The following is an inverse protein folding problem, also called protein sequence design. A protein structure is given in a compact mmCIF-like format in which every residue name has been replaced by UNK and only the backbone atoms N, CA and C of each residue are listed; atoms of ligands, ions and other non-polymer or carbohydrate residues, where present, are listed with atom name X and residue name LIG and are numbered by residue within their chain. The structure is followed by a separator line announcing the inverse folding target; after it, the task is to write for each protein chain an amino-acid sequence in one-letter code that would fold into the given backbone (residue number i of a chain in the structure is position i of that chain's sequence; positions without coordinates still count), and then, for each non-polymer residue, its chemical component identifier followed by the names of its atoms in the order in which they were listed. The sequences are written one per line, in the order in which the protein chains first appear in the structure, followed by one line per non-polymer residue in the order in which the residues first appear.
data_IF_027373593837
#
_entry.id   IF_027373593837
#
_cell.length_a   1.000
_cell.length_b   1.000
_cell.length_c   1.000
_cell.angle_alpha   90.00
_cell.angle_beta   90.00
_cell.angle_gamma   90.00
#
_symmetry.space_group_name_H-M   'P 1'
#
loop_
_entity.id
_entity.type
_entity.pdbx_description
1 polymer ?
#
# COMPACT_ATOMS: atom_id res chain seq x y z
N UNK A 1 -33.65 -35.09 -11.88
CA UNK A 1 -33.96 -33.27 -12.28
C UNK A 1 -33.47 -32.47 -11.28
N UNK A 2 -32.55 -32.18 -10.76
CA UNK A 2 -32.37 -30.29 -10.20
C UNK A 2 -31.01 -29.81 -10.71
N UNK A 3 -31.53 -28.86 -11.62
CA UNK A 3 -30.32 -28.14 -11.86
C UNK A 3 -30.09 -26.95 -10.88
N UNK A 4 -28.54 -26.97 -10.47
CA UNK A 4 -27.76 -26.12 -9.51
C UNK A 4 -26.94 -24.87 -10.47
N UNK A 5 -27.50 -23.72 -10.80
CA UNK A 5 -26.98 -22.62 -11.25
C UNK A 5 -25.82 -22.25 -10.51
N UNK A 6 -24.66 -22.16 -10.73
CA UNK A 6 -23.78 -21.35 -10.40
C UNK A 6 -23.91 -20.05 -10.49
N UNK A 7 -24.33 -19.11 -10.19
CA UNK A 7 -24.31 -17.70 -10.13
C UNK A 7 -22.81 -17.09 -9.51
N UNK A 8 -22.08 -16.43 -10.44
CA UNK A 8 -21.32 -15.88 -10.06
C UNK A 8 -21.80 -14.15 -9.49
N UNK A 9 -21.55 -14.18 -8.36
CA UNK A 9 -22.18 -12.35 -8.13
C UNK A 9 -21.50 -11.40 -8.50
N UNK A 10 -21.59 -10.92 -10.24
CA UNK A 10 -20.89 -9.97 -10.43
C UNK A 10 -21.84 -8.68 -9.65
N UNK A 11 -21.31 -7.79 -8.50
CA UNK A 11 -22.58 -6.25 -8.07
C UNK A 11 -22.52 -5.61 -9.63
N UNK A 12 -23.37 -5.50 -10.52
CA UNK A 12 -23.60 -4.31 -11.29
C UNK A 12 -24.30 -3.18 -10.61
N UNK A 13 -23.38 -2.13 -10.57
CA UNK A 13 -24.14 -0.57 -9.95
C UNK A 13 -24.73 -0.47 -11.30
N UNK A 14 -25.98 -0.70 -11.25
CA UNK A 14 -27.03 0.03 -11.95
C UNK A 14 -26.93 1.88 -11.76
N UNK A 15 -26.73 2.44 -12.90
CA UNK A 15 -26.87 3.99 -12.95
C UNK A 15 -28.29 4.28 -13.58
N UNK A 16 -29.30 4.42 -12.95
CA UNK A 16 -30.19 4.80 -12.98
C UNK A 16 -30.44 5.96 -13.85
N UNK A 17 -30.51 6.12 -15.29
CA UNK A 17 -31.25 7.29 -15.97
C UNK A 17 -32.78 7.51 -16.11
N UNK A 18 -33.07 8.34 -15.10
CA UNK A 18 -34.14 8.99 -15.87
C UNK A 18 -34.31 11.10 -16.11
N UNK A 19 -34.92 11.20 -16.81
CA UNK A 19 -35.69 12.34 -17.25
C UNK A 19 -35.68 13.24 -18.77
N UNK A 20 -36.63 12.69 -19.03
CA UNK A 20 -37.11 13.36 -20.43
C UNK A 20 -37.67 15.09 -20.06
N UNK A 21 -36.69 16.01 -20.47
CA UNK A 21 -37.24 17.20 -20.51
C UNK A 21 -36.28 18.16 -22.17
N UNK A 22 -37.48 18.48 -22.80
CA UNK A 22 -36.94 19.14 -23.85
C UNK A 22 -37.02 20.45 -23.93
N UNK A 23 -35.65 21.15 -25.05
CA UNK A 23 -35.93 22.90 -25.45
C UNK A 23 -35.26 23.75 -24.64
N UNK A 24 -34.34 24.18 -25.34
CA UNK A 24 -33.99 26.06 -25.15
C UNK A 24 -31.99 25.33 -25.88
N UNK A 25 -32.25 26.41 -26.59
CA UNK A 25 -31.11 26.47 -28.27
C UNK A 25 -30.33 27.61 -27.41
N UNK A 26 -28.52 27.35 -27.57
CA UNK A 26 -27.52 28.08 -26.83
C UNK A 26 -26.87 27.06 -27.30
N UNK A 27 -26.28 27.36 -28.23
CA UNK A 27 -24.80 27.19 -28.96
C UNK A 27 -23.46 27.10 -28.47
N UNK A 28 -23.11 26.76 -27.11
CA UNK A 28 -22.03 26.70 -26.62
C UNK A 28 -21.05 25.28 -27.69
N UNK A 29 -20.27 25.68 -28.21
CA UNK A 29 -19.32 24.54 -29.00
C UNK A 29 -18.29 24.23 -27.69
N UNK A 30 -18.38 23.48 -26.71
CA UNK A 30 -16.97 23.22 -26.33
C UNK A 30 -16.15 22.25 -26.83
N UNK A 31 -15.32 22.48 -27.63
CA UNK A 31 -14.41 21.83 -27.97
C UNK A 31 -13.32 20.70 -27.12
N UNK A 32 -13.72 19.78 -27.13
CA UNK A 32 -13.34 18.97 -26.21
C UNK A 32 -11.86 18.84 -27.05
N UNK A 33 -11.12 19.20 -26.43
CA UNK A 33 -9.58 18.35 -26.84
C UNK A 33 -9.43 17.16 -26.70
N UNK A 34 -8.17 16.82 -27.19
CA UNK A 34 -7.84 15.16 -27.23
C UNK A 34 -7.55 15.29 -25.79
N UNK A 35 -8.15 15.15 -24.25
CA UNK A 35 -7.70 14.69 -22.66
C UNK A 35 -6.79 13.31 -22.97
N UNK A 36 -5.12 13.84 -23.35
CA UNK A 36 -4.16 12.78 -23.04
C UNK A 36 -4.40 13.05 -21.23
N UNK A 37 -4.77 11.93 -20.72
CA UNK A 37 -4.52 11.47 -19.41
C UNK A 37 -3.16 11.50 -18.43
N UNK A 38 -2.69 13.04 -18.44
CA UNK A 38 -1.41 13.15 -17.07
C UNK A 38 -2.72 13.71 -16.31
N UNK A 39 -2.01 13.38 -15.02
CA UNK A 39 -2.95 14.24 -13.75
C UNK A 39 -2.62 15.33 -13.96
N UNK A 40 -3.41 16.57 -13.67
CA UNK A 40 -3.71 17.68 -13.04
C UNK A 40 -2.18 18.48 -13.07
N UNK A 41 -1.18 18.72 -14.14
CA UNK A 41 -0.03 19.51 -14.28
C UNK A 41 -0.10 20.84 -13.72
N UNK A 42 1.01 21.30 -12.77
CA UNK A 42 0.93 22.39 -12.32
C UNK A 42 0.35 23.56 -13.63
N UNK A 43 0.67 23.26 -14.76
CA UNK A 43 0.39 23.68 -15.82
C UNK A 43 -0.87 23.87 -16.16
N UNK A 44 -2.03 23.21 -15.83
CA UNK A 44 -3.07 23.13 -16.16
C UNK A 44 -4.17 24.57 -16.12
N UNK A 45 -4.47 24.94 -17.33
CA UNK A 45 -5.57 26.26 -17.05
C UNK A 45 -7.05 25.84 -16.83
N UNK A 46 -6.98 26.85 -15.58
CA UNK A 46 -8.04 26.54 -14.83
C UNK A 46 -9.17 27.70 -15.96
N UNK A 47 -8.92 28.81 -15.72
CA UNK A 47 -9.43 29.85 -15.66
C UNK A 47 -8.37 31.01 -16.47
N UNK A 48 -8.99 32.25 -17.18
CA UNK A 48 -8.35 33.74 -17.86
C UNK A 48 -8.97 34.50 -17.79
N UNK A 49 -8.15 36.05 -16.91
CA UNK A 49 -9.17 36.97 -16.29
C UNK A 49 -8.19 37.77 -17.05
N UNK A 50 -8.27 38.88 -18.53
CA UNK A 50 -8.33 39.86 -19.43
C UNK A 50 -6.92 38.99 -19.83
N UNK A 51 -6.73 37.69 -20.44
CA UNK A 51 -6.05 36.76 -21.13
C UNK A 51 -4.82 36.61 -20.28
N UNK A 52 -4.90 36.52 -19.02
CA UNK A 52 -3.89 36.02 -18.13
C UNK A 52 -4.36 34.87 -17.66
N UNK A 53 -3.70 34.02 -17.32
CA UNK A 53 -4.23 32.55 -17.67
C UNK A 53 -4.09 32.31 -16.00
N UNK A 54 -5.08 31.67 -14.95
CA UNK A 54 -5.17 31.13 -13.38
C UNK A 54 -4.88 30.08 -14.04
N UNK A 55 -3.76 28.87 -13.32
CA UNK A 55 -3.65 27.62 -13.13
C UNK A 55 -3.54 26.62 -11.90
N UNK A 56 -3.29 25.92 -11.86
CA UNK A 56 -3.31 24.58 -11.03
C UNK A 56 -2.21 25.46 -9.84
N UNK A 57 -1.05 25.93 -10.55
CA UNK A 57 0.03 26.28 -9.49
C UNK A 57 -0.47 27.65 -9.13
N UNK A 58 -1.45 28.62 -9.42
CA UNK A 58 -2.01 29.89 -8.76
C UNK A 58 -2.93 29.23 -7.38
N UNK A 59 -3.55 27.97 -7.70
CA UNK A 59 -3.98 27.67 -6.07
C UNK A 59 -3.35 27.43 -4.75
N UNK A 60 -4.11 27.83 -4.09
CA UNK A 60 -3.38 27.59 -2.70
C UNK A 60 -3.18 26.26 -2.66
N UNK A 61 -1.94 26.32 -1.44
CA UNK A 61 -1.29 24.93 -1.09
C UNK A 61 -2.65 23.78 -1.01
N UNK A 62 -3.14 23.66 0.33
CA UNK A 62 -3.92 23.06 0.31
C UNK A 62 -4.89 22.30 -0.52
N UNK A 63 -5.25 23.30 -1.42
CA UNK A 63 -6.10 22.82 -2.56
C UNK A 63 -5.38 21.95 -3.78
N UNK A 64 -4.27 22.66 -4.02
CA UNK A 64 -3.31 21.18 -4.99
C UNK A 64 -2.73 20.32 -3.78
N UNK A 65 -3.03 20.26 -2.78
CA UNK A 65 -2.31 18.83 -2.15
C UNK A 65 -3.51 18.03 -2.51
N UNK A 66 -4.86 18.60 -1.96
CA UNK A 66 -5.91 18.01 -2.39
C UNK A 66 -6.69 17.48 -3.57
N UNK A 67 -5.89 18.52 -4.68
CA UNK A 67 -6.48 17.80 -5.90
C UNK A 67 -4.86 16.67 -6.17
N UNK A 68 -3.27 16.54 -5.81
CA UNK A 68 -2.53 16.13 -5.70
C UNK A 68 -2.67 14.32 -5.27
N UNK A 69 -3.47 14.02 -4.00
CA UNK A 69 -4.06 13.32 -3.38
C UNK A 69 -4.95 12.47 -4.27
N UNK A 70 -6.31 13.27 -4.88
CA UNK A 70 -7.01 12.57 -5.47
C UNK A 70 -6.44 11.99 -6.90
N UNK A 71 -6.06 12.62 -7.23
CA UNK A 71 -5.12 11.73 -8.44
C UNK A 71 -4.48 10.84 -8.54
N UNK A 72 -3.45 10.53 -7.33
CA UNK A 72 -2.43 9.57 -7.13
C UNK A 72 -3.43 8.41 -6.82
N UNK A 73 -4.72 8.74 -6.15
CA UNK A 73 -5.76 7.92 -5.28
C UNK A 73 -6.31 7.06 -6.39
N UNK A 74 -6.84 7.80 -7.33
CA UNK A 74 -7.55 7.64 -8.61
C UNK A 74 -5.89 6.65 -9.81
N UNK A 75 -5.15 7.41 -9.69
CA UNK A 75 -4.44 6.54 -10.76
C UNK A 75 -3.88 4.96 -9.67
N UNK A 76 -3.86 5.03 -8.63
CA UNK A 76 -3.64 3.89 -7.91
C UNK A 76 -4.56 2.79 -7.87
N UNK A 77 -6.00 3.00 -7.91
CA UNK A 77 -7.32 2.44 -8.00
C UNK A 77 -7.54 1.68 -9.21
N UNK A 78 -7.13 2.72 -10.11
CA UNK A 78 -7.26 2.41 -11.54
C UNK A 78 -6.03 1.26 -11.99
N UNK A 79 -4.71 1.33 -11.54
CA UNK A 79 -4.04 0.73 -11.80
C UNK A 79 -3.98 -0.89 -11.36
N UNK A 80 -4.51 -0.89 -9.73
CA UNK A 80 -5.35 -1.93 -9.33
C UNK A 80 -5.77 -2.74 -9.91
N UNK A 81 -7.20 -2.51 -10.74
CA UNK A 81 -8.07 -2.51 -11.22
C UNK A 81 -7.86 -3.02 -12.86
N UNK A 82 -6.81 -2.63 -12.99
CA UNK A 82 -6.73 -3.11 -14.24
C UNK A 82 -5.43 -4.24 -14.20
N UNK A 83 -4.45 -4.26 -13.06
CA UNK A 83 -3.77 -5.79 -12.90
C UNK A 83 -4.45 -6.17 -12.49
N UNK A 84 -5.67 -6.55 -11.77
CA UNK A 84 -6.54 -7.81 -10.98
C UNK A 84 -7.07 -8.22 -12.90
N UNK A 85 -7.86 -7.00 -13.25
CA UNK A 85 -8.52 -7.42 -14.75
C UNK A 85 -7.86 -8.57 -15.62
N UNK A 86 -6.57 -7.99 -15.63
CA UNK A 86 -4.89 -8.63 -16.64
C UNK A 86 -5.14 -9.97 -15.91
N UNK A 87 -4.94 -10.14 -15.03
CA UNK A 87 -4.16 -11.36 -14.66
C UNK A 87 -5.98 -12.49 -14.82
N UNK A 88 -6.99 -12.08 -14.53
CA UNK A 88 -8.04 -12.94 -14.61
C UNK A 88 -7.85 -12.97 -16.04
N UNK A 89 -7.75 -12.07 -17.21
CA UNK A 89 -7.76 -12.62 -18.49
C UNK A 89 -6.52 -13.41 -19.14
N UNK A 90 -6.12 -13.45 -18.28
CA UNK A 90 -4.25 -14.10 -18.91
C UNK A 90 -4.51 -15.73 -18.17
N UNK A 91 -5.29 -15.52 -17.10
CA UNK A 91 -5.61 -17.07 -16.21
C UNK A 91 -6.43 -17.96 -17.31
N UNK A 92 -7.82 -16.84 -17.43
CA UNK A 92 -8.88 -17.66 -18.19
C UNK A 92 -7.95 -18.20 -19.66
N UNK A 93 -7.44 -17.64 -20.30
CA UNK A 93 -6.56 -17.83 -21.71
C UNK A 93 -5.81 -18.88 -21.36
N UNK A 94 -4.92 -18.84 -20.45
CA UNK A 94 -4.25 -20.12 -20.32
C UNK A 94 -4.70 -22.03 -20.07
N UNK A 95 -5.79 -21.52 -19.40
CA UNK A 95 -6.46 -22.35 -19.11
C UNK A 95 -7.68 -23.15 -19.45
N UNK A 96 -7.96 -21.79 -20.89
CA UNK A 96 -9.01 -22.23 -21.96
C UNK A 96 -7.69 -23.39 -22.81
N UNK A 97 -6.62 -22.43 -23.45
CA UNK A 97 -5.44 -23.06 -24.40
C UNK A 97 -5.27 -24.16 -24.16
N UNK A 98 -5.10 -24.81 -22.70
CA UNK A 98 -4.56 -25.81 -21.87
C UNK A 98 -5.65 -26.85 -22.16
N UNK A 99 -6.73 -26.59 -21.59
CA UNK A 99 -8.09 -27.30 -21.98
C UNK A 99 -8.28 -27.84 -23.63
N UNK A 100 -8.43 -26.80 -23.94
CA UNK A 100 -8.03 -27.03 -25.78
C UNK A 100 -7.09 -27.74 -26.44
N UNK A 101 -5.74 -28.05 -25.92
CA UNK A 101 -4.68 -28.81 -26.33
C UNK A 101 -4.65 -30.52 -25.83
N UNK A 102 -5.59 -30.22 -24.57
CA UNK A 102 -6.18 -31.96 -23.86
C UNK A 102 -7.38 -32.47 -24.53
N UNK A 103 -7.74 -31.51 -25.33
CA UNK A 103 -9.38 -31.95 -26.05
C UNK A 103 -10.05 -32.24 -24.85
N UNK A 104 -10.14 -31.68 -23.35
CA UNK A 104 -11.46 -31.57 -22.45
C UNK A 104 -12.06 -29.79 -22.44
N UNK A 105 -13.02 -30.03 -21.67
CA UNK A 105 -13.49 -28.84 -20.99
C UNK A 105 -12.49 -27.63 -19.93
N UNK A 106 -13.04 -26.68 -19.63
CA UNK A 106 -12.57 -26.43 -18.66
C UNK A 106 -12.52 -26.29 -17.17
N UNK A 107 -13.81 -27.17 -17.04
CA UNK A 107 -14.37 -27.84 -15.78
C UNK A 107 -13.59 -28.93 -15.37
N UNK A 108 -13.42 -29.32 -16.67
CA UNK A 108 -12.41 -30.89 -16.36
C UNK A 108 -11.10 -30.59 -16.50
N UNK A 109 -10.24 -29.68 -16.63
CA UNK A 109 -9.05 -29.65 -16.43
C UNK A 109 -8.92 -29.00 -14.83
N UNK A 110 -9.71 -28.48 -14.69
CA UNK A 110 -9.69 -27.92 -13.47
C UNK A 110 -10.15 -29.19 -11.81
N UNK A 111 -10.85 -29.85 -12.44
CA UNK A 111 -11.36 -31.24 -11.57
C UNK A 111 -10.65 -32.06 -11.85
N UNK A 112 -9.65 -32.18 -13.00
CA UNK A 112 -8.56 -33.26 -12.91
C UNK A 112 -7.19 -32.59 -12.02
N UNK A 113 -6.94 -31.03 -11.93
CA UNK A 113 -5.90 -30.40 -11.13
C UNK A 113 -6.32 -30.62 -9.42
N UNK A 114 -7.52 -30.44 -9.41
CA UNK A 114 -8.06 -30.22 -7.75
C UNK A 114 -8.66 -31.86 -7.42
N UNK A 115 -9.58 -32.69 -7.76
CA UNK A 115 -9.76 -34.14 -7.60
C UNK A 115 -8.68 -34.55 -7.02
N UNK A 116 -9.43 -35.35 -5.52
CA UNK A 116 -8.51 -35.97 -4.73
C UNK A 116 -7.24 -35.49 -4.37
N UNK A 117 -6.77 -34.13 -4.47
CA UNK A 117 -5.90 -33.72 -4.02
C UNK A 117 -6.20 -32.42 -2.77
N UNK A 118 -7.54 -31.92 -2.64
CA UNK A 118 -7.67 -31.35 -1.81
C UNK A 118 -8.19 -32.06 -0.79
N UNK A 119 -7.56 -31.91 0.57
CA UNK A 119 -7.85 -32.89 1.38
C UNK A 119 -7.35 -31.67 3.01
N UNK A 120 -8.95 -31.06 3.79
CA UNK A 120 -8.71 -30.34 4.74
C UNK A 120 -9.13 -31.46 6.10
N UNK A 121 -7.98 -31.55 6.91
CA UNK A 121 -8.06 -32.38 8.49
C UNK A 121 -8.98 -31.23 9.28
N UNK A 122 -9.30 -32.27 10.20
CA UNK A 122 -9.95 -31.60 11.50
C UNK A 122 -9.18 -30.91 11.79
N UNK A 123 -7.60 -31.39 12.50
CA UNK A 123 -7.18 -30.42 13.18
C UNK A 123 -6.79 -28.90 12.57
N UNK A 124 -7.11 -28.84 10.82
CA UNK A 124 -6.53 -27.49 10.20
C UNK A 124 -8.16 -26.58 10.31
N UNK A 125 -9.43 -27.15 10.41
CA UNK A 125 -10.70 -26.29 10.97
C UNK A 125 -10.70 -26.14 12.20
N UNK A 126 -9.85 -27.09 13.36
CA UNK A 126 -10.00 -26.39 14.84
C UNK A 126 -8.92 -25.18 15.11
N UNK A 127 -7.89 -25.63 14.13
CA UNK A 127 -6.72 -24.46 14.17
C UNK A 127 -7.49 -22.82 13.84
N UNK A 128 -7.92 -23.04 12.50
CA UNK A 128 -8.39 -22.17 12.01
C UNK A 128 -9.98 -21.38 13.05
N UNK A 129 -10.53 -22.20 13.26
CA UNK A 129 -11.16 -21.86 14.43
C UNK A 129 -10.91 -20.91 15.55
N UNK A 130 -9.88 -21.72 16.23
CA UNK A 130 -9.26 -20.98 17.34
C UNK A 130 -8.34 -19.61 17.10
N UNK A 131 -8.05 -19.24 16.15
CA UNK A 131 -7.19 -18.31 15.24
C UNK A 131 -8.47 -16.99 15.11
N UNK A 132 -9.71 -17.85 15.04
CA UNK A 132 -10.34 -16.76 14.13
C UNK A 132 -11.88 -16.72 15.12
N UNK A 133 -11.82 -17.19 16.27
CA UNK A 133 -12.99 -17.39 17.75
C UNK A 133 -13.68 -16.41 18.00
N UNK A 134 -12.70 -14.91 17.93
CA UNK A 134 -13.18 -13.49 18.27
C UNK A 134 -14.87 -12.94 16.90
N UNK A 135 -14.26 -13.50 16.02
CA UNK A 135 -15.06 -13.37 14.10
C UNK A 135 -16.50 -14.16 14.71
N UNK A 136 -16.00 -15.37 15.04
CA UNK A 136 -17.43 -16.19 14.89
C UNK A 136 -18.31 -15.98 16.03
N UNK A 137 -18.65 -15.00 17.11
CA UNK A 137 -19.50 -14.51 17.51
C UNK A 137 -20.03 -15.37 19.08
N UNK A 138 -19.23 -15.96 19.27
CA UNK A 138 -19.60 -17.19 20.34
C UNK A 138 -20.07 -18.64 19.96
N UNK A 139 -20.28 -18.35 18.14
CA UNK A 139 -20.76 -19.56 17.83
C UNK A 139 -19.84 -21.02 18.23
N UNK A 140 -20.38 -21.88 18.48
CA UNK A 140 -19.70 -23.48 18.98
C UNK A 140 -18.90 -24.03 17.71
N UNK A 141 -17.47 -24.92 17.49
CA UNK A 141 -16.95 -25.37 16.67
C UNK A 141 -18.01 -26.29 15.71
N UNK A 142 -18.75 -27.13 16.21
CA UNK A 142 -19.72 -27.94 15.47
C UNK A 142 -20.50 -27.37 14.84
N UNK A 143 -21.00 -26.17 15.43
CA UNK A 143 -21.85 -25.49 14.45
C UNK A 143 -21.32 -24.78 12.94
N UNK A 144 -19.72 -24.56 12.83
CA UNK A 144 -19.46 -23.91 11.79
C UNK A 144 -18.52 -24.69 11.30
N UNK A 145 -18.04 -25.76 11.59
CA UNK A 145 -16.94 -26.85 10.97
C UNK A 145 -17.15 -27.38 9.45
N UNK A 146 -18.55 -27.14 9.47
CA UNK A 146 -18.50 -27.78 7.82
C UNK A 146 -18.42 -26.18 7.17
N UNK A 147 -18.82 -25.18 7.72
CA UNK A 147 -18.58 -23.98 6.68
C UNK A 147 -17.13 -23.86 7.02
N UNK A 148 -16.20 -23.77 7.37
CA UNK A 148 -14.60 -23.79 7.96
C UNK A 148 -13.90 -24.82 6.89
N UNK A 149 -14.04 -26.08 7.47
CA UNK A 149 -13.89 -27.15 5.84
C UNK A 149 -14.37 -26.46 4.62
N UNK A 150 -15.42 -26.05 4.22
CA UNK A 150 -15.65 -25.63 2.45
C UNK A 150 -14.62 -24.79 2.25
N UNK A 151 -14.61 -23.47 3.06
CA UNK A 151 -13.91 -22.10 3.25
C UNK A 151 -12.40 -22.98 3.16
N UNK A 152 -11.72 -23.64 3.28
CA UNK A 152 -10.45 -24.15 3.55
C UNK A 152 -10.48 -24.69 2.31
N UNK A 153 -11.09 -25.83 1.82
CA UNK A 153 -10.93 -26.77 0.38
C UNK A 153 -11.36 -25.72 -0.67
N UNK A 154 -11.78 -24.52 -0.56
CA UNK A 154 -12.21 -23.74 -1.50
C UNK A 154 -10.19 -22.75 -1.61
N UNK A 155 -10.18 -22.45 -0.29
CA UNK A 155 -8.86 -22.43 -0.40
C UNK A 155 -7.89 -22.98 -0.87
N UNK A 156 -8.41 -23.87 -0.69
CA UNK A 156 -6.83 -25.26 -1.57
C UNK A 156 -7.64 -25.61 -2.75
N UNK A 157 -8.35 -25.22 -3.17
CA UNK A 157 -8.34 -25.37 -4.85
C UNK A 157 -8.10 -24.41 -5.61
N UNK A 158 -8.41 -23.23 -4.79
CA UNK A 158 -8.08 -22.03 -5.38
C UNK A 158 -6.20 -22.14 -6.17
N UNK A 159 -5.47 -22.80 -4.49
CA UNK A 159 -4.21 -22.67 -4.52
C UNK A 159 -3.56 -23.53 -5.98
N UNK A 160 -4.37 -24.85 -6.18
CA UNK A 160 -3.77 -25.84 -6.91
C UNK A 160 -4.20 -25.13 -8.77
N UNK A 161 -5.02 -24.54 -8.46
CA UNK A 161 -5.25 -23.77 -9.89
C UNK A 161 -4.91 -22.80 -10.47
N UNK A 162 -4.05 -22.14 -9.22
CA UNK A 162 -3.17 -21.15 -9.44
C UNK A 162 -1.66 -21.63 -9.77
N UNK A 163 -1.33 -22.65 -9.13
CA UNK A 163 -0.29 -23.09 -9.65
C UNK A 163 -0.07 -23.90 -11.23
N UNK A 164 -1.02 -24.83 -10.71
CA UNK A 164 -1.54 -25.42 -12.87
C UNK A 164 -1.55 -23.82 -13.81
N UNK A 165 -1.64 -22.52 -13.16
CA UNK A 165 -1.65 -21.27 -13.97
C UNK A 165 -0.54 -20.80 -13.84
N UNK A 166 0.47 -21.06 -12.93
CA UNK A 166 2.10 -20.56 -13.13
C UNK A 166 3.02 -21.59 -13.74
N UNK A 167 2.75 -22.46 -14.02
CA UNK A 167 3.07 -23.47 -14.53
C UNK A 167 2.65 -23.11 -16.01
N UNK A 168 1.44 -23.35 -16.53
CA UNK A 168 0.88 -22.95 -18.06
C UNK A 168 1.98 -21.84 -18.24
N UNK A 169 1.92 -20.51 -17.37
CA UNK A 169 2.53 -19.24 -17.48
C UNK A 169 4.01 -19.66 -17.93
N UNK A 170 4.78 -20.69 -17.47
CA UNK A 170 6.00 -20.79 -18.24
C UNK A 170 6.38 -20.74 -19.65
N UNK A 171 5.53 -21.88 -19.80
CA UNK A 171 5.71 -22.01 -21.57
C UNK A 171 5.09 -20.64 -22.55
N UNK A 172 5.02 -19.92 -22.29
CA UNK A 172 4.24 -18.57 -22.45
C UNK A 172 5.29 -17.42 -22.65
N UNK A 173 5.40 -16.29 -23.45
CA UNK A 173 6.25 -14.77 -22.98
C UNK A 173 4.82 -14.31 -22.67
N UNK A 174 4.35 -13.87 -21.50
CA UNK A 174 3.98 -12.79 -20.95
C UNK A 174 4.48 -11.16 -20.62
N UNK A 175 3.97 -10.27 -21.34
CA UNK A 175 4.55 -8.80 -21.09
C UNK A 175 3.31 -8.27 -20.34
N UNK A 176 3.37 -7.52 -19.30
CA UNK A 176 2.98 -6.59 -18.68
C UNK A 176 2.81 -5.36 -18.89
N UNK A 177 1.98 -4.78 -19.82
CA UNK A 177 1.76 -3.07 -19.91
C UNK A 177 0.93 -2.24 -18.92
N UNK A 178 0.33 -2.49 -17.71
CA UNK A 178 -0.33 -2.10 -16.98
C UNK A 178 0.62 -1.16 -15.62
N UNK A 179 1.02 0.16 -15.84
CA UNK A 179 1.79 0.87 -15.10
C UNK A 179 1.61 0.68 -13.79
N UNK A 180 2.59 0.84 -12.57
CA UNK A 180 1.74 0.87 -11.61
C UNK A 180 1.78 2.87 -11.06
N UNK A 181 0.96 2.85 -10.38
CA UNK A 181 1.03 4.39 -9.46
C UNK A 181 2.45 4.27 -8.86
N UNK A 182 2.97 5.82 -9.41
CA UNK A 182 3.74 5.81 -8.21
C UNK A 182 3.75 7.40 -8.20
N UNK A 183 3.60 7.39 -6.56
CA UNK A 183 3.92 7.99 -5.82
C UNK A 183 5.32 9.32 -5.66
N UNK A 184 4.92 10.46 -5.73
CA UNK A 184 6.42 11.15 -5.60
C UNK A 184 6.65 12.03 -4.13
N UNK A 185 7.03 12.03 -3.41
CA UNK A 185 7.39 12.40 -2.02
C UNK A 185 8.91 13.45 -1.84
N UNK A 186 8.54 14.41 -1.41
CA UNK A 186 9.34 14.95 -0.89
C UNK A 186 10.70 14.55 0.24
N UNK A 187 11.32 14.37 -0.58
CA UNK A 187 12.40 13.64 0.13
C UNK A 187 13.51 14.92 0.97
N UNK A 188 13.56 16.12 0.92
CA UNK A 188 14.36 17.07 0.83
C UNK A 188 14.99 16.75 2.59
N UNK A 189 16.22 16.72 3.18
CA UNK A 189 16.38 16.31 4.49
C UNK A 189 15.70 15.41 4.91
N UNK A 190 15.67 14.42 4.04
CA UNK A 190 14.87 12.82 5.23
C UNK A 190 16.00 12.20 5.54
N UNK A 191 16.15 11.50 6.75
CA UNK A 191 17.41 10.63 6.62
C UNK A 191 17.27 9.37 5.77
N UNK A 192 18.45 9.79 5.48
CA UNK A 192 18.80 8.55 4.38
C UNK A 192 19.87 7.34 4.48
N UNK A 193 20.02 6.04 3.96
CA UNK A 193 20.65 5.40 3.99
C UNK A 193 21.42 4.80 2.29
N UNK A 194 22.56 4.73 2.54
CA UNK A 194 22.89 4.44 0.97
C UNK A 194 23.30 5.73 0.01
N UNK A 195 23.91 5.38 -1.22
CA UNK A 195 24.05 6.41 -2.12
C UNK A 195 22.69 6.84 -2.43
N UNK A 196 22.77 8.48 -3.18
CA UNK A 196 21.85 9.15 -3.36
C UNK A 196 21.44 8.45 -5.11
N UNK A 197 22.23 7.75 -5.91
CA UNK A 197 22.44 7.95 -7.55
C UNK A 197 21.94 5.86 -6.61
N UNK A 198 21.36 5.37 -6.17
CA UNK A 198 21.26 3.86 -6.27
C UNK A 198 20.11 3.29 -6.99
N UNK A 199 20.05 2.17 -7.83
CA UNK A 199 19.17 1.96 -8.26
C UNK A 199 17.46 1.57 -8.07
N UNK A 200 17.76 1.71 -6.57
CA UNK A 200 16.29 1.21 -6.34
C UNK A 200 16.50 2.47 -5.19
N UNK A 201 15.43 2.90 -4.65
CA UNK A 201 14.81 3.67 -3.91
C UNK A 201 13.61 2.91 -2.59
N UNK A 202 14.10 2.87 -1.82
CA UNK A 202 12.90 2.50 -0.56
C UNK A 202 12.52 3.11 0.54
N UNK A 203 11.69 3.93 0.47
CA UNK A 203 10.83 4.67 1.38
C UNK A 203 9.87 3.88 2.16
N UNK A 204 10.68 3.91 3.71
CA UNK A 204 9.75 3.48 4.71
C UNK A 204 9.09 5.04 5.35
N UNK A 205 8.01 4.79 5.75
CA UNK A 205 6.83 5.53 6.53
C UNK A 205 6.94 4.85 7.85
N UNK A 206 7.34 4.56 8.55
CA UNK A 206 7.44 4.46 9.86
C UNK A 206 7.08 4.98 11.36
N UNK A 207 6.59 3.94 12.07
CA UNK A 207 6.31 4.44 13.85
C UNK A 207 7.41 3.85 15.05
N UNK A 208 7.93 4.77 15.62
CA UNK A 208 8.78 3.86 16.37
C UNK A 208 7.92 3.01 17.55
N UNK A 209 6.72 3.19 18.40
CA UNK A 209 6.12 2.85 19.00
C UNK A 209 5.36 1.64 18.45
N UNK A 210 5.07 1.59 16.75
CA UNK A 210 4.35 0.81 16.34
C UNK A 210 4.81 -0.91 16.14
N UNK A 211 4.43 -2.15 16.97
CA UNK A 211 5.03 -2.97 16.78
C UNK A 211 5.09 -4.08 15.79
N UNK A 212 4.42 -3.29 14.52
CA UNK A 212 4.70 -4.01 13.33
C UNK A 212 5.80 -3.74 12.44
N UNK A 213 6.35 -2.20 13.04
CA UNK A 213 7.60 -1.48 12.24
C UNK A 213 8.72 -2.51 13.49
N UNK A 214 8.46 -2.07 14.65
CA UNK A 214 9.31 -3.14 15.13
C UNK A 214 9.64 -4.60 14.97
N UNK A 215 8.83 -5.23 14.09
CA UNK A 215 9.30 -6.40 13.60
C UNK A 215 9.76 -6.95 12.21
N UNK A 216 9.77 -5.01 11.22
CA UNK A 216 10.12 -5.27 9.69
C UNK A 216 11.15 -4.73 10.30
N UNK A 217 11.89 -3.65 11.41
CA UNK A 217 12.96 -3.70 11.48
C UNK A 217 14.08 -4.38 11.41
N UNK A 218 14.61 -6.01 11.77
CA UNK A 218 15.26 -6.51 11.41
C UNK A 218 15.56 -7.02 9.82
N UNK A 219 14.06 -6.93 8.70
CA UNK A 219 14.42 -7.11 7.15
C UNK A 219 15.27 -6.15 6.77
N UNK A 220 14.53 -4.71 7.53
CA UNK A 220 15.28 -3.56 6.77
C UNK A 220 16.93 -3.67 6.75
N UNK A 221 17.13 -4.40 8.21
CA UNK A 221 18.72 -4.18 8.48
C UNK A 221 19.35 -5.45 7.61
N UNK A 222 18.64 -6.60 7.11
CA UNK A 222 18.95 -7.28 6.04
C UNK A 222 19.32 -6.54 4.63
N UNK A 223 18.07 -5.92 3.88
CA UNK A 223 18.21 -5.23 2.88
C UNK A 223 19.36 -4.73 3.01
N UNK A 224 19.67 -3.57 4.04
CA UNK A 224 20.83 -2.65 4.22
C UNK A 224 22.01 -3.89 3.41
N UNK A 225 22.65 -4.19 4.90
CA UNK A 225 23.09 -5.82 4.53
C UNK A 225 23.67 -6.54 3.35
N UNK A 226 22.43 -7.32 2.48
CA UNK A 226 22.46 -7.55 0.87
C UNK A 226 22.69 -6.65 -0.25
N UNK A 227 22.04 -5.50 0.25
CA UNK A 227 21.97 -4.87 -0.91
C UNK A 227 23.03 -3.79 -1.19
N UNK A 228 23.25 -3.17 0.24
CA UNK A 228 25.04 -1.99 0.02
C UNK A 228 24.42 -1.14 -0.53
N UNK A 229 25.24 -0.81 -1.33
CA UNK A 229 24.77 0.57 -2.32
C UNK A 229 23.96 0.55 -3.54
N UNK A 230 23.55 -0.80 -3.26
CA UNK A 230 22.49 -0.39 -4.78
C UNK A 230 21.17 -0.25 -4.29
N UNK A 231 21.05 0.27 -2.61
CA UNK A 231 19.37 0.53 -2.49
C UNK A 231 19.55 1.96 -1.71
N UNK A 232 18.98 3.08 -1.90
CA UNK A 232 19.08 4.27 -1.08
C UNK A 232 17.83 3.48 0.02
N UNK A 233 17.85 3.71 0.91
CA UNK A 233 17.04 3.75 2.19
C UNK A 233 16.26 5.38 2.39
N UNK A 234 14.74 5.59 2.50
CA UNK A 234 14.58 6.98 2.78
C UNK A 234 13.68 6.67 3.64
N UNK A 235 13.87 7.43 5.37
CA UNK A 235 13.14 7.16 6.46
C UNK A 235 11.91 8.38 6.37
N UNK A 236 10.78 8.31 6.44
CA UNK A 236 9.48 9.37 6.70
C UNK A 236 8.81 9.34 7.79
N UNK A 237 8.59 9.55 8.99
CA UNK A 237 7.92 9.89 10.06
C UNK A 237 6.40 9.55 9.95
N UNK A 238 5.64 8.88 10.41
CA UNK A 238 4.15 8.66 10.33
C UNK A 238 3.67 7.90 11.48
N UNK A 239 3.76 9.01 12.68
CA UNK A 239 3.30 8.38 13.96
C UNK A 239 1.91 8.32 14.13
N UNK A 240 1.43 7.40 14.64
CA UNK A 240 0.13 6.83 14.70
C UNK A 240 -0.62 7.60 16.47
N UNK A 241 -0.33 8.63 16.66
CA UNK A 241 -1.16 9.62 17.89
C UNK A 241 -1.83 8.89 18.68
N UNK A 242 -3.27 8.47 17.81
CA UNK A 242 -3.84 7.87 18.11
C UNK A 242 -4.69 6.61 19.14
N UNK A 243 -3.02 5.89 18.97
CA UNK A 243 -2.89 4.34 19.39
C UNK A 243 -1.47 4.42 20.23
N UNK A 244 -0.33 5.08 19.54
CA UNK A 244 0.48 4.95 20.19
C UNK A 244 1.12 6.70 20.58
N UNK A 245 1.12 6.79 22.14
CA UNK A 245 0.94 8.21 22.67
C UNK A 245 2.63 8.80 22.60
N UNK A 246 3.57 8.04 22.67
CA UNK A 246 5.44 8.14 22.59
C UNK A 246 5.82 8.13 21.18
N UNK A 247 5.23 7.57 20.04
CA UNK A 247 5.50 7.79 18.31
C UNK A 247 5.67 9.34 18.25
N UNK A 248 5.10 10.48 18.86
CA UNK A 248 5.64 11.42 18.78
C UNK A 248 6.63 12.39 18.38
N UNK A 249 6.95 11.48 20.00
CA UNK A 249 8.05 12.16 20.59
C UNK A 249 9.22 11.55 20.00
N UNK A 250 9.43 10.41 20.19
CA UNK A 250 10.14 9.22 19.40
C UNK A 250 10.26 9.98 18.00
N UNK A 251 9.95 10.02 17.15
CA UNK A 251 9.84 10.73 15.51
C UNK A 251 10.64 12.05 16.19
N UNK A 252 10.30 12.90 16.97
CA UNK A 252 11.32 14.03 17.50
C UNK A 252 12.69 14.09 17.63
N UNK A 253 12.97 13.41 18.65
CA UNK A 253 13.91 12.23 18.96
C UNK A 253 15.00 12.05 18.10
N UNK A 254 14.40 10.99 16.87
CA UNK A 254 15.02 10.55 16.03
C UNK A 254 15.95 11.69 14.63
N UNK A 255 14.78 12.19 14.62
CA UNK A 255 15.07 13.75 14.14
C UNK A 255 16.48 14.83 14.77
N UNK A 256 16.43 15.00 15.98
CA UNK A 256 16.85 15.44 17.00
C UNK A 256 18.39 14.90 16.75
N UNK A 257 18.48 13.75 16.89
CA UNK A 257 19.58 12.93 16.54
C UNK A 257 20.11 12.63 15.15
N UNK A 258 19.14 12.79 14.06
CA UNK A 258 19.75 12.92 12.66
C UNK A 258 20.62 14.85 12.05
N UNK A 259 19.64 15.92 13.46
CA UNK A 259 20.91 17.09 13.46
C UNK A 259 22.22 16.89 13.58
N UNK A 260 22.29 15.62 14.38
CA UNK A 260 24.14 15.33 15.09
C UNK A 260 24.65 14.29 14.06
N UNK A 261 23.77 13.76 12.81
CA UNK A 261 24.12 13.08 12.01
C UNK A 261 23.83 11.21 12.79
N UNK A 262 23.63 10.90 13.52
CA UNK A 262 23.43 9.63 13.83
C UNK A 262 21.84 9.31 14.17
N UNK A 263 20.81 9.81 12.86
CA UNK A 263 19.90 9.31 12.81
C UNK A 263 19.64 7.40 13.08
N UNK A 264 20.45 6.71 12.26
CA UNK A 264 20.28 5.39 12.17
C UNK A 264 20.71 4.82 13.67
N UNK A 265 21.69 5.12 14.62
CA UNK A 265 22.00 4.92 15.82
C UNK A 265 20.85 5.07 16.46
N UNK A 266 20.18 5.93 16.19
CA UNK A 266 19.21 6.35 17.18
C UNK A 266 18.18 5.39 16.75
N UNK A 267 17.86 5.55 15.66
CA UNK A 267 16.32 4.51 14.95
C UNK A 267 16.53 3.32 15.53
N UNK A 268 17.73 2.28 15.44
CA UNK A 268 17.79 1.57 15.92
C UNK A 268 17.84 1.12 17.54
N UNK A 269 18.39 1.85 18.65
CA UNK A 269 17.96 1.91 20.02
C UNK A 269 16.39 1.88 19.95
N UNK A 270 15.89 2.94 19.41
CA UNK A 270 14.43 3.31 19.26
C UNK A 270 13.59 1.66 19.19
N UNK A 271 13.58 0.86 18.18
CA UNK A 271 13.48 -0.15 18.13
C UNK A 271 13.73 -1.30 18.50
N UNK A 272 14.84 -1.15 18.97
CA UNK A 272 15.34 -2.22 19.73
C UNK A 272 15.17 -2.19 21.45
N UNK A 273 14.73 -1.09 22.16
CA UNK A 273 13.98 -0.55 23.35
C UNK A 273 12.73 0.37 23.21
N UNK A 274 12.07 -0.46 22.28
CA UNK A 274 10.90 0.09 22.45
C UNK A 274 9.96 0.58 23.25
N UNK A 275 9.99 -0.26 24.45
CA UNK A 275 9.25 0.22 25.59
C UNK A 275 9.54 1.11 26.82
N UNK A 276 10.45 2.08 26.14
CA UNK A 276 10.82 2.92 26.80
C UNK A 276 11.39 4.13 26.09
N UNK A 277 10.14 5.05 25.61
CA UNK A 277 9.89 6.02 24.56
C UNK A 277 9.59 7.52 25.18
N UNK A 278 9.25 7.42 26.42
CA UNK A 278 8.81 8.25 27.33
C UNK A 278 10.03 9.35 27.64
N UNK A 279 10.33 10.87 27.28
CA UNK A 279 11.03 11.88 27.10
C UNK A 279 12.05 12.04 28.16
N UNK A 280 12.47 11.28 29.12
CA UNK A 280 13.45 10.88 29.96
C UNK A 280 14.54 10.01 29.14
N UNK A 281 13.92 8.81 28.83
CA UNK A 281 14.24 7.69 28.36
C UNK A 281 15.13 8.07 27.01
N UNK A 282 14.09 9.14 26.34
CA UNK A 282 14.51 9.44 24.66
C UNK A 282 16.11 10.44 25.12
N UNK A 283 16.31 11.21 25.85
CA UNK A 283 17.51 12.02 26.53
C UNK A 283 18.32 11.02 26.93
N UNK A 284 18.26 9.78 27.85
CA UNK A 284 19.12 8.85 28.23
C UNK A 284 19.96 8.32 27.05
N UNK A 285 19.07 8.24 25.61
CA UNK A 285 19.45 7.17 24.64
C UNK A 285 20.31 7.85 24.17
N UNK A 286 19.96 9.25 23.65
CA UNK A 286 21.09 10.51 23.15
C UNK A 286 22.42 10.45 24.11
N UNK A 287 22.37 10.45 25.42
CA UNK A 287 23.51 10.28 26.24
C UNK A 287 24.32 8.68 25.77
N UNK A 288 23.84 8.10 25.41
CA UNK A 288 24.23 6.87 25.54
C UNK A 288 24.85 6.66 24.02
N UNK A 289 24.36 7.04 22.81
CA UNK A 289 24.88 7.38 21.98
C UNK A 289 26.04 8.62 21.41
N UNK A 290 26.09 9.34 22.63
CA UNK A 290 27.13 9.97 23.08
C UNK A 290 27.04 11.48 22.00
N UNK A 291 26.00 11.61 21.68
CA UNK A 291 25.48 13.41 21.48
C UNK A 291 25.59 14.09 22.51
N UNK A 292 25.35 15.28 21.80
CA UNK A 292 25.22 16.68 22.86
C UNK A 292 24.03 16.52 23.65
N UNK A 293 24.03 16.91 24.66
CA UNK A 293 22.49 16.11 25.79
C UNK A 293 22.31 17.48 25.94
N UNK A 294 22.89 19.10 25.60
CA UNK A 294 22.05 20.08 25.67
C UNK A 294 21.30 20.32 24.27
N UNK A 295 22.05 20.26 23.28
CA UNK A 295 21.47 20.45 21.90
C UNK A 295 20.70 19.53 21.78
N UNK A 296 20.26 18.34 21.87
CA UNK A 296 19.45 17.09 21.86
C UNK A 296 18.56 17.88 22.69
N UNK A 297 18.57 18.05 24.01
CA UNK A 297 17.19 18.47 24.83
C UNK A 297 16.65 19.46 24.60
N UNK A 298 17.22 20.51 23.72
CA UNK A 298 16.78 21.66 23.45
C UNK A 298 15.88 21.54 22.27
N UNK A 299 16.37 20.51 21.53
CA UNK A 299 15.51 20.56 19.77
C UNK A 299 14.07 19.33 20.47
N UNK A 300 14.02 18.37 21.34
CA UNK A 300 13.34 17.81 21.84
C UNK A 300 12.25 18.33 22.36
N UNK A 301 12.57 19.34 23.66
CA UNK A 301 11.94 20.08 23.90
C UNK A 301 11.30 21.39 23.73
N UNK A 302 11.81 22.04 22.90
CA UNK A 302 10.95 23.10 21.68
C UNK A 302 10.15 22.16 20.60
N UNK A 303 10.49 20.99 20.25
CA UNK A 303 9.37 20.24 19.46
C UNK A 303 9.91 20.97 17.98
N UNK A 304 11.11 21.42 17.40
CA UNK A 304 11.20 21.99 16.36
C UNK A 304 11.33 21.29 15.20
N UNK A 305 11.07 19.81 15.74
CA UNK A 305 11.11 18.60 14.54
C UNK A 305 9.51 18.61 13.86
N UNK A 306 8.78 19.28 15.17
CA UNK A 306 6.94 18.94 14.38
C UNK A 306 6.59 19.43 13.20
N UNK A 307 7.18 20.35 12.37
CA UNK A 307 6.79 21.14 11.52
C UNK A 307 7.36 19.35 9.78
N UNK A 308 8.45 19.10 10.60
CA UNK A 308 8.59 17.62 9.68
C UNK A 308 7.69 16.61 9.58
N UNK A 309 7.94 16.07 10.61
CA UNK A 309 7.03 15.15 11.33
C UNK A 309 5.45 15.27 10.28
N UNK A 310 5.04 16.31 10.54
CA UNK A 310 3.52 16.68 9.59
C UNK A 310 3.28 16.90 8.75
N UNK A 311 5.01 17.18 8.07
CA UNK A 311 4.87 17.40 6.51
C UNK A 311 5.02 15.26 6.13
N UNK A 312 6.01 15.05 7.02
CA UNK A 312 5.90 13.44 6.55
C UNK A 312 4.42 12.72 6.44
N UNK A 313 3.96 13.47 7.15
CA UNK A 313 2.21 12.33 7.87
C UNK A 313 1.47 12.94 6.40
N UNK A 314 1.63 14.59 6.33
CA UNK A 314 0.88 14.78 5.03
C UNK A 314 1.17 14.25 3.95
N UNK A 315 2.43 14.00 3.68
CA UNK A 315 2.86 13.28 2.37
C UNK A 315 1.93 11.80 2.19
N UNK A 316 2.51 10.96 3.61
CA UNK A 316 1.82 9.50 3.85
C UNK A 316 0.34 9.34 3.29
N UNK A 317 -0.17 10.36 3.89
CA UNK A 317 -1.68 10.28 4.33
C UNK A 317 -2.33 10.40 2.56
N UNK A 318 -1.85 11.75 1.90
CA UNK A 318 -1.61 11.62 0.60
C UNK A 318 -1.58 10.50 -0.28
N UNK A 319 -0.93 9.92 0.06
CA UNK A 319 0.07 8.06 -0.87
C UNK A 319 -1.60 7.37 -0.40
N UNK A 320 -2.20 7.62 0.72
CA UNK A 320 -2.89 6.72 1.00
C UNK A 320 -3.16 5.71 1.96
N UNK A 321 -1.59 5.78 2.58
CA UNK A 321 -1.39 5.50 3.60
C UNK A 321 -2.11 5.43 4.69
N UNK A 322 -2.47 4.72 5.91
CA UNK A 322 -3.22 4.26 7.01
C UNK A 322 -2.87 3.40 7.87
N UNK A 323 -1.67 3.13 7.70
CA UNK A 323 -1.10 2.17 9.01
C UNK A 323 0.65 2.21 8.36
N UNK A 324 1.39 1.62 9.29
CA UNK A 324 2.85 1.24 9.68
C UNK A 324 3.27 -0.19 9.85
N UNK A 325 4.29 -0.71 9.10
CA UNK A 325 5.35 0.35 8.19
C UNK A 325 4.57 0.16 6.71
N UNK A 326 4.68 1.60 6.14
CA UNK A 326 4.20 1.47 4.59
C UNK A 326 5.52 1.70 4.20
N UNK A 327 5.69 1.00 2.83
CA UNK A 327 6.86 0.51 2.06
C UNK A 327 6.48 1.39 0.44
N UNK A 328 7.71 2.27 -0.15
CA UNK A 328 7.28 2.54 -1.43
C UNK A 328 9.09 2.05 -2.34
N UNK A 329 8.63 1.31 -3.34
CA UNK A 329 9.98 0.95 -3.66
C UNK A 329 9.60 1.73 -5.39
N UNK A 330 10.41 2.63 -5.28
CA UNK A 330 10.83 3.88 -6.39
C UNK A 330 9.29 3.89 -6.71
N UNK A 331 8.84 4.42 -5.86
CA UNK A 331 6.97 5.47 -5.81
C UNK A 331 6.02 4.47 -5.94
N UNK A 332 6.40 3.17 -5.94
CA UNK A 332 5.61 2.07 -5.99
C UNK A 332 5.21 1.33 -4.45
N UNK A 333 4.08 1.24 -3.49
CA UNK A 333 3.49 0.73 -3.01
C UNK A 333 3.40 -0.75 -2.96
#
# INVERSE_FOLDING_TARGET
MYRSGWMAAVTAVMIAACGTGQDGAGSSTVSAGPGSGDGGTATEVLASIDGNEITVADLDEQVRDQLSRMDYQYRAQRSQLLEAAVEGVIQDRLLTEAAAARGVSLEEIVATETEGKVEVSDAEVEDWYRRNSSRLQGRQLEEVAPQIRQYLEDIERQKLVMALVSELGTEHEIEYYVEPARADFDLEGAPTFGPDDAPVTLIEFSDFECPFCSRFFPTLNRVKEEYGDRVRIVYLQFPLTNIHPHAFKAAEASLCAHEQGSFWEMHDLLFQEQATLAVPDLKEKAERLGLDAEEFGSCLDSGRQADRIRRDLSQGQAAGINGTPALFVNGVN
#
